data_IF_094696813016
#
_entry.id   IF_094696813016
#
_cell.length_a   1.000
_cell.length_b   1.000
_cell.length_c   1.000
_cell.angle_alpha   90.00
_cell.angle_beta   90.00
_cell.angle_gamma   90.00
#
_symmetry.space_group_name_H-M   'P 1'
#
loop_
_entity.id
_entity.type
_entity.pdbx_description
1 polymer ?
#
# COMPACT_ATOMS: atom_id res chain seq x y z
N UNK A 1 2.55 29.82 -5.05
CA UNK A 1 2.83 30.21 -6.47
C UNK A 1 4.15 30.76 -6.21
N UNK A 2 4.78 31.51 -5.42
CA UNK A 2 5.83 32.31 -5.36
C UNK A 2 7.08 30.93 -5.43
N UNK A 3 6.87 30.02 -4.59
CA UNK A 3 7.87 28.83 -5.08
C UNK A 3 8.22 28.47 -6.29
N UNK A 4 6.30 28.38 -7.19
CA UNK A 4 6.75 27.95 -8.34
C UNK A 4 7.23 28.88 -9.41
N UNK A 5 6.70 29.83 -9.45
CA UNK A 5 7.49 30.82 -10.35
C UNK A 5 8.76 30.89 -10.22
N UNK A 6 9.71 31.10 -8.69
CA UNK A 6 10.90 31.08 -8.80
C UNK A 6 11.63 29.75 -9.47
N UNK A 7 11.04 28.20 -9.12
CA UNK A 7 11.50 27.36 -10.06
C UNK A 7 11.39 27.32 -11.44
N UNK A 8 10.64 28.12 -12.31
CA UNK A 8 9.98 28.70 -13.61
C UNK A 8 11.10 29.06 -14.01
N UNK A 9 11.73 30.43 -13.13
CA UNK A 9 12.95 31.30 -13.80
C UNK A 9 13.90 30.72 -14.07
N UNK A 10 14.18 30.18 -12.42
CA UNK A 10 15.11 28.82 -12.40
C UNK A 10 15.50 27.68 -13.69
N UNK A 11 14.54 27.49 -14.16
CA UNK A 11 14.52 26.44 -15.18
C UNK A 11 15.02 27.49 -16.45
N UNK A 12 14.08 28.24 -16.54
CA UNK A 12 14.12 29.02 -18.01
C UNK A 12 15.90 29.73 -18.11
N UNK A 13 16.36 30.05 -16.90
CA UNK A 13 17.79 30.85 -17.04
C UNK A 13 18.47 29.54 -17.17
N UNK A 14 18.38 28.07 -16.96
CA UNK A 14 19.63 26.58 -17.29
C UNK A 14 18.91 26.07 -18.10
N UNK A 15 18.66 26.64 -19.34
CA UNK A 15 18.20 25.70 -20.62
C UNK A 15 16.73 25.12 -20.71
N UNK A 16 16.00 25.41 -20.26
CA UNK A 16 14.25 25.25 -20.27
C UNK A 16 13.72 26.76 -20.69
N UNK A 17 13.77 26.97 -21.45
CA UNK A 17 13.24 28.38 -21.99
C UNK A 17 12.00 28.26 -22.09
N UNK A 18 11.41 27.54 -22.29
CA UNK A 18 10.07 26.88 -22.70
C UNK A 18 9.19 26.51 -21.59
N UNK A 19 9.80 26.68 -20.31
CA UNK A 19 9.52 25.91 -19.20
C UNK A 19 8.15 26.84 -18.76
N UNK A 20 6.82 26.62 -18.31
CA UNK A 20 6.36 27.45 -18.15
C UNK A 20 5.31 26.64 -16.93
N UNK A 21 5.13 27.73 -15.72
CA UNK A 21 4.13 26.71 -14.60
C UNK A 21 3.01 26.94 -14.34
N UNK A 22 2.34 26.15 -14.14
CA UNK A 22 0.54 26.07 -14.51
C UNK A 22 -0.02 25.95 -12.97
N UNK A 23 -0.66 26.98 -12.34
CA UNK A 23 -1.18 26.79 -11.60
C UNK A 23 -2.50 25.78 -11.48
N UNK A 24 -2.90 25.20 -10.76
CA UNK A 24 -3.78 23.85 -10.35
C UNK A 24 -4.60 24.76 -9.08
N UNK A 25 -6.00 24.41 -9.38
CA UNK A 25 -6.73 24.78 -8.30
C UNK A 25 -8.36 24.44 -8.86
N UNK A 26 -8.89 23.59 -7.72
CA UNK A 26 -10.44 23.57 -8.09
C UNK A 26 -11.45 24.20 -8.44
N UNK A 27 -11.43 25.45 -8.80
CA UNK A 27 -11.95 26.19 -8.48
C UNK A 27 -12.04 27.58 -9.83
N UNK A 28 -10.58 27.40 -10.51
CA UNK A 28 -10.33 27.72 -11.82
C UNK A 28 -10.84 27.63 -13.12
N UNK A 29 -10.97 28.50 -13.95
CA UNK A 29 -11.14 28.70 -15.19
C UNK A 29 -10.54 27.53 -15.96
N UNK A 30 -11.07 26.53 -16.84
CA UNK A 30 -9.77 25.74 -17.98
C UNK A 30 -9.40 26.37 -18.37
N UNK A 31 -7.91 26.15 -18.46
CA UNK A 31 -6.64 27.12 -19.19
C UNK A 31 -6.66 27.10 -20.67
N UNK A 32 -7.51 27.99 -20.88
CA UNK A 32 -7.64 28.45 -22.50
C UNK A 32 -5.91 28.71 -23.05
N UNK A 33 -5.77 28.67 -24.45
CA UNK A 33 -4.85 28.92 -25.34
C UNK A 33 -3.50 28.10 -25.20
N UNK A 34 -3.90 27.16 -24.74
CA UNK A 34 -2.98 25.56 -24.65
C UNK A 34 -3.52 24.93 -26.15
N UNK A 35 -2.45 24.23 -27.26
CA UNK A 35 -2.51 23.05 -27.71
C UNK A 35 -1.70 21.82 -27.27
N UNK A 36 -2.68 20.98 -25.97
CA UNK A 36 -1.87 20.24 -25.76
C UNK A 36 -2.05 18.93 -26.19
N UNK A 37 -0.65 18.37 -26.69
CA UNK A 37 -0.46 17.34 -27.48
C UNK A 37 0.31 16.16 -26.59
N UNK A 38 0.13 14.92 -26.38
CA UNK A 38 1.35 14.42 -26.71
C UNK A 38 2.75 14.33 -27.11
N UNK A 39 3.91 14.46 -26.67
CA UNK A 39 4.65 14.57 -27.68
C UNK A 39 5.12 13.00 -27.53
N UNK A 40 4.98 12.28 -28.85
CA UNK A 40 5.69 10.79 -28.95
C UNK A 40 6.93 10.53 -28.66
N UNK A 41 7.67 11.38 -29.22
CA UNK A 41 8.89 11.39 -29.44
C UNK A 41 9.61 11.40 -28.14
N UNK A 42 9.19 11.93 -27.11
CA UNK A 42 9.43 12.10 -25.74
C UNK A 42 10.26 11.00 -24.67
N UNK A 43 11.31 10.30 -25.03
CA UNK A 43 11.99 9.07 -24.47
C UNK A 43 12.40 9.71 -22.72
N UNK A 44 11.60 9.00 -21.90
CA UNK A 44 11.57 9.15 -20.60
C UNK A 44 12.94 8.12 -20.19
N UNK A 45 13.63 8.08 -19.77
CA UNK A 45 15.01 7.29 -19.22
C UNK A 45 13.74 6.34 -18.19
N UNK A 46 14.01 4.97 -18.06
CA UNK A 46 12.94 3.91 -17.13
C UNK A 46 13.83 4.09 -15.57
N UNK A 47 14.87 3.99 -15.40
CA UNK A 47 16.49 3.69 -14.59
C UNK A 47 16.14 5.48 -13.88
N UNK A 48 15.91 6.66 -14.64
CA UNK A 48 15.76 8.28 -14.04
C UNK A 48 14.98 8.40 -12.99
N UNK A 49 14.71 9.32 -12.11
CA UNK A 49 13.73 9.69 -10.86
C UNK A 49 12.14 9.69 -11.52
N UNK A 50 11.44 9.25 -10.87
CA UNK A 50 9.95 8.87 -11.44
C UNK A 50 9.36 9.96 -10.07
N UNK A 51 9.65 9.27 -8.84
CA UNK A 51 8.91 9.74 -7.87
C UNK A 51 10.04 10.21 -6.59
N UNK A 52 10.11 10.98 -5.99
CA UNK A 52 10.15 11.43 -4.42
C UNK A 52 9.36 11.37 -3.37
N UNK A 53 9.42 10.14 -2.50
CA UNK A 53 8.56 10.39 -1.53
C UNK A 53 9.17 10.09 -0.04
N UNK A 54 8.90 11.36 0.92
CA UNK A 54 9.50 11.57 2.24
C UNK A 54 8.94 10.30 3.25
N UNK A 55 10.01 9.77 3.70
CA UNK A 55 9.62 8.68 5.06
C UNK A 55 10.18 9.17 6.30
N UNK A 56 9.89 9.06 7.45
CA UNK A 56 9.86 9.92 8.57
C UNK A 56 11.31 9.48 9.08
N UNK A 57 12.16 8.49 8.53
CA UNK A 57 13.44 7.79 9.29
C UNK A 57 13.34 6.72 10.60
N UNK A 58 14.60 6.00 10.51
CA UNK A 58 14.38 5.29 11.71
C UNK A 58 15.17 5.46 12.65
N UNK A 59 15.63 6.92 12.63
CA UNK A 59 17.43 7.72 13.78
C UNK A 59 17.11 8.87 14.15
N UNK A 60 16.79 9.78 13.25
CA UNK A 60 17.07 11.08 13.36
C UNK A 60 15.75 12.13 13.30
N UNK A 61 14.60 11.55 13.39
CA UNK A 61 13.33 12.85 13.37
C UNK A 61 12.61 13.60 12.09
N UNK A 62 13.87 13.67 11.34
CA UNK A 62 14.34 14.13 9.90
C UNK A 62 13.59 13.25 8.97
N UNK A 63 12.62 13.97 8.21
CA UNK A 63 12.09 12.97 6.89
C UNK A 63 13.13 12.79 5.88
N UNK A 64 13.64 11.36 5.26
CA UNK A 64 14.27 11.75 3.94
C UNK A 64 13.61 10.93 2.83
N UNK A 65 14.25 11.30 2.14
CA UNK A 65 13.55 11.66 0.45
C UNK A 65 14.11 9.90 0.01
N UNK A 66 12.98 8.85 -0.29
CA UNK A 66 13.36 7.93 -0.77
C UNK A 66 13.09 8.00 -2.40
N UNK A 67 14.24 8.63 -3.63
CA UNK A 67 13.85 8.56 -4.94
C UNK A 67 13.67 7.11 -5.51
N UNK A 68 12.50 7.12 -6.21
CA UNK A 68 12.15 5.81 -7.22
C UNK A 68 12.07 5.65 -8.36
N UNK A 69 12.46 5.42 -9.26
CA UNK A 69 12.68 4.95 -10.66
C UNK A 69 11.39 5.49 -11.43
N UNK A 70 11.37 5.55 -12.49
CA UNK A 70 10.50 5.36 -13.49
C UNK A 70 9.54 4.28 -13.56
N UNK A 71 10.43 3.25 -13.43
CA UNK A 71 9.98 1.87 -13.76
C UNK A 71 9.39 1.37 -12.45
N UNK A 72 9.19 2.02 -10.97
CA UNK A 72 8.40 1.66 -10.16
C UNK A 72 7.13 1.81 -9.87
N UNK A 73 6.44 2.56 -11.12
CA UNK A 73 5.20 2.94 -11.30
C UNK A 73 4.59 2.37 -12.20
N UNK A 74 5.03 1.25 -13.20
CA UNK A 74 4.70 0.38 -13.78
C UNK A 74 4.10 -0.90 -13.17
N UNK A 75 3.08 -1.44 -13.55
CA UNK A 75 2.37 -2.50 -13.00
C UNK A 75 3.37 -3.43 -13.75
N UNK A 76 3.77 -4.83 -13.38
CA UNK A 76 4.17 -5.62 -14.51
C UNK A 76 3.48 -6.42 -14.44
N UNK A 77 2.06 -6.18 -14.46
CA UNK A 77 1.09 -6.72 -15.01
C UNK A 77 -0.20 -6.07 -14.85
N UNK A 78 -0.61 -5.80 -16.85
CA UNK A 78 -1.71 -4.94 -17.32
C UNK A 78 -2.74 -5.59 -16.42
N UNK A 79 -4.02 -4.50 -15.90
CA UNK A 79 -4.85 -5.09 -15.50
C UNK A 79 -5.78 -5.94 -16.66
N UNK A 80 -7.02 -6.66 -16.30
CA UNK A 80 -7.80 -6.59 -17.53
C UNK A 80 -8.97 -6.05 -17.80
N UNK A 81 -9.41 -6.25 -18.93
CA UNK A 81 -10.44 -5.18 -19.14
C UNK A 81 -12.10 -5.18 -18.26
N UNK A 82 -11.69 -4.35 -17.83
CA UNK A 82 -13.27 -4.10 -16.92
C UNK A 82 -13.08 -4.10 -15.21
N UNK A 83 -11.14 -4.30 -15.27
CA UNK A 83 -10.96 -3.97 -13.72
C UNK A 83 -10.93 -2.71 -13.15
N UNK A 84 -11.36 -2.81 -11.66
CA UNK A 84 -11.71 -1.38 -11.59
C UNK A 84 -11.26 -1.31 -10.04
N UNK A 85 -10.28 -0.44 -9.55
CA UNK A 85 -9.87 0.06 -7.93
C UNK A 85 -10.82 1.34 -7.09
N UNK A 86 -9.96 1.24 -5.77
CA UNK A 86 -10.88 1.91 -5.11
C UNK A 86 -9.25 2.74 -4.36
N UNK A 87 -9.41 4.25 -4.23
CA UNK A 87 -8.28 5.17 -4.14
C UNK A 87 -8.95 5.91 -2.65
N UNK A 88 -8.73 5.42 -1.59
CA UNK A 88 -8.90 6.08 -0.27
C UNK A 88 -7.79 6.21 0.64
N UNK A 89 -6.65 5.72 0.34
CA UNK A 89 -5.34 6.46 1.06
C UNK A 89 -4.84 8.00 0.45
N UNK A 90 -4.09 8.37 1.55
CA UNK A 90 -3.38 9.70 0.72
C UNK A 90 -2.66 9.60 0.51
N UNK A 91 -2.07 9.95 -0.93
CA UNK A 91 -1.43 9.72 -2.03
C UNK A 91 0.21 10.13 -1.56
N UNK A 92 0.35 10.74 -0.38
CA UNK A 92 1.50 10.98 -0.14
C UNK A 92 2.33 10.00 0.42
N UNK A 93 1.38 8.65 0.95
CA UNK A 93 2.10 7.08 1.46
C UNK A 93 2.08 6.20 -0.09
N UNK A 94 3.29 5.70 0.16
CA UNK A 94 3.22 4.57 -1.01
C UNK A 94 1.89 4.18 -1.50
N UNK A 95 1.65 3.16 -0.25
CA UNK A 95 0.24 2.60 -0.99
C UNK A 95 -0.72 3.54 -1.49
N UNK A 96 -1.15 4.80 -0.93
CA UNK A 96 -2.20 5.49 -1.37
C UNK A 96 -1.86 5.94 -3.07
N UNK A 97 -0.71 6.44 -3.22
CA UNK A 97 0.55 6.80 -4.23
C UNK A 97 0.14 5.56 -5.16
N UNK A 98 0.09 4.24 -4.90
CA UNK A 98 -0.16 3.03 -6.09
C UNK A 98 -1.50 2.99 -6.59
N UNK A 99 -2.21 3.31 -5.63
CA UNK A 99 -3.95 2.97 -5.88
C UNK A 99 -4.77 4.49 -6.75
N UNK A 100 -3.43 5.58 -7.09
CA UNK A 100 -3.97 6.79 -7.53
C UNK A 100 -3.10 6.43 -8.92
N UNK A 101 -2.09 6.38 -9.07
CA UNK A 101 -1.67 6.82 -10.36
C UNK A 101 -1.43 5.22 -11.15
N UNK A 102 -1.15 3.91 -10.27
CA UNK A 102 -1.27 2.86 -10.84
C UNK A 102 -2.44 2.43 -12.48
N UNK A 103 -3.71 2.55 -11.94
CA UNK A 103 -4.65 2.80 -12.53
C UNK A 103 -4.77 3.64 -13.85
N UNK A 104 -4.30 4.79 -13.71
CA UNK A 104 -4.06 5.54 -14.48
C UNK A 104 -3.23 4.96 -15.81
N UNK A 105 -2.20 4.48 -15.03
CA UNK A 105 -1.00 4.40 -16.31
C UNK A 105 -1.56 3.03 -17.01
N UNK A 106 -2.55 1.76 -16.27
CA UNK A 106 -2.87 1.27 -16.48
C UNK A 106 -3.80 0.77 -17.27
N UNK A 107 -4.67 1.88 -17.69
CA UNK A 107 -6.24 1.86 -18.25
C UNK A 107 -6.98 0.98 -17.06
N UNK A 108 -6.86 0.52 -15.99
CA UNK A 108 -7.67 0.39 -15.06
C UNK A 108 -9.02 1.05 -13.97
N UNK A 109 -10.06 1.15 -14.18
CA UNK A 109 -11.27 2.48 -13.49
C UNK A 109 -10.54 2.46 -12.17
N UNK A 110 -10.50 3.97 -12.10
CA UNK A 110 -10.47 4.34 -10.52
C UNK A 110 -11.49 5.16 -10.12
N UNK A 111 -12.16 4.43 -8.95
CA UNK A 111 -13.38 5.27 -8.10
C UNK A 111 -12.11 6.14 -6.96
N UNK A 112 -12.69 7.08 -6.84
CA UNK A 112 -11.73 7.87 -5.30
C UNK A 112 -13.22 8.04 -4.29
N UNK A 113 -12.81 7.94 -2.91
CA UNK A 113 -13.78 8.52 -2.16
C UNK A 113 -13.19 9.64 -1.73
N UNK A 114 -13.92 10.96 -0.71
CA UNK A 114 -13.26 11.94 -0.43
C UNK A 114 -12.14 11.80 0.70
N UNK A 115 -10.92 12.62 1.32
CA UNK A 115 -10.04 12.57 1.95
C UNK A 115 -11.06 12.35 3.56
N UNK A 116 -10.77 11.58 4.25
CA UNK A 116 -10.96 11.06 5.75
C UNK A 116 -12.40 10.70 5.48
N UNK A 117 -12.78 10.19 4.28
CA UNK A 117 -14.04 9.27 4.06
C UNK A 117 -14.30 8.46 5.44
N UNK A 118 -16.27 8.68 5.22
CA UNK A 118 -16.31 7.55 7.01
C UNK A 118 -15.89 6.11 6.26
N UNK A 119 -15.81 4.98 7.27
CA UNK A 119 -15.76 3.78 6.27
C UNK A 119 -16.84 2.81 5.95
N UNK A 120 -18.09 3.84 6.06
CA UNK A 120 -19.32 3.23 5.28
C UNK A 120 -19.48 3.36 3.99
N UNK A 121 -18.65 4.55 3.57
CA UNK A 121 -18.21 4.77 2.06
C UNK A 121 -17.54 3.99 1.43
N UNK A 122 -16.77 3.15 2.28
CA UNK A 122 -15.84 2.47 1.87
C UNK A 122 -16.83 1.10 1.19
N UNK A 123 -17.68 0.46 2.45
CA UNK A 123 -18.63 -0.56 1.86
C UNK A 123 -19.71 0.10 1.18
N UNK A 124 -20.15 0.89 0.99
CA UNK A 124 -21.46 1.67 -0.49
C UNK A 124 -20.34 1.55 -1.34
N UNK A 125 -19.25 2.33 -1.86
CA UNK A 125 -18.42 2.07 -3.25
C UNK A 125 -18.08 0.52 -3.82
N UNK A 126 -17.91 -0.38 -2.77
CA UNK A 126 -18.04 -1.81 -2.66
C UNK A 126 -19.15 -2.40 -3.73
N UNK A 127 -20.41 -2.11 -2.34
CA UNK A 127 -21.59 -2.55 -2.95
C UNK A 127 -22.04 -2.13 -4.57
N UNK A 128 -22.03 -0.88 -4.90
CA UNK A 128 -22.23 0.01 -6.14
C UNK A 128 -21.58 -0.07 -7.04
N UNK A 129 -20.36 -0.17 -6.81
CA UNK A 129 -19.22 -0.24 -7.97
C UNK A 129 -18.64 -1.67 -8.31
N UNK A 130 -18.21 -1.75 -9.23
CA UNK A 130 -17.37 -3.52 -9.04
C UNK A 130 -16.25 -3.03 -8.55
N UNK A 131 -15.99 -3.13 -8.05
CA UNK A 131 -14.34 -3.01 -7.68
C UNK A 131 -14.25 -4.15 -7.27
N UNK A 132 -12.40 -4.97 -8.15
CA UNK A 132 -12.07 -5.98 -8.45
C UNK A 132 -10.72 -5.83 -7.97
N UNK A 133 -9.72 -4.85 -7.28
CA UNK A 133 -8.98 -4.96 -7.45
C UNK A 133 -8.69 -3.66 -6.07
N UNK A 134 -8.65 -4.10 -4.68
CA UNK A 134 -8.24 -3.29 -3.56
C UNK A 134 -6.68 -4.04 -2.85
N UNK A 135 -5.81 -3.11 -1.95
CA UNK A 135 -5.37 -3.43 -1.31
C UNK A 135 -5.49 -2.50 0.13
N UNK A 136 -5.81 -3.34 1.19
CA UNK A 136 -6.28 -2.41 2.17
C UNK A 136 -5.32 -2.60 2.72
N UNK A 137 -4.96 -1.90 4.50
CA UNK A 137 -4.33 -1.80 5.69
C UNK A 137 -5.09 -2.33 6.42
N UNK A 138 -4.10 -2.90 7.80
CA UNK A 138 -5.06 -4.01 8.61
C UNK A 138 -5.94 -2.87 9.43
N UNK A 139 -5.97 -1.42 9.64
CA UNK A 139 -6.98 -0.81 10.35
C UNK A 139 -7.76 -0.25 9.55
N UNK A 140 -8.11 -0.24 7.65
CA UNK A 140 -9.43 -0.28 7.35
C UNK A 140 -9.69 -1.64 7.54
N UNK A 141 -9.60 -3.00 7.36
CA UNK A 141 -9.93 -4.13 7.46
C UNK A 141 -10.78 -4.13 8.81
N UNK A 142 -10.15 -3.61 10.22
CA UNK A 142 -10.42 -3.57 11.44
C UNK A 142 -12.01 -2.63 11.38
N UNK A 143 -11.71 -1.42 10.56
CA UNK A 143 -13.04 -0.20 11.37
C UNK A 143 -14.37 -1.35 10.33
N UNK A 144 -14.07 -1.60 9.03
CA UNK A 144 -14.77 -2.39 8.09
C UNK A 144 -15.58 -3.36 9.19
N UNK A 145 -14.99 -4.04 9.96
CA UNK A 145 -15.41 -5.17 10.74
C UNK A 145 -16.67 -4.85 11.69
N UNK A 146 -15.92 -3.36 12.42
CA UNK A 146 -16.92 -2.84 13.47
C UNK A 146 -17.92 -2.11 12.35
N UNK A 147 -17.89 -1.28 11.51
CA UNK A 147 -18.97 -1.04 10.85
C UNK A 147 -19.91 -2.12 10.86
N UNK A 148 -19.59 -3.52 10.20
CA UNK A 148 -20.02 -4.88 9.82
C UNK A 148 -21.19 -5.04 10.64
N UNK A 149 -20.51 -5.12 12.09
CA UNK A 149 -20.50 -5.95 12.92
C UNK A 149 -21.78 -5.07 14.06
N UNK A 150 -21.93 -3.65 13.66
CA UNK A 150 -22.67 -2.96 14.69
C UNK A 150 -23.39 -2.22 13.62
N UNK A 151 -23.40 -2.12 12.70
CA UNK A 151 -24.99 -2.00 11.82
C UNK A 151 -25.29 -2.75 10.54
N UNK A 152 -24.64 -3.29 10.03
CA UNK A 152 -24.40 -4.05 8.79
C UNK A 152 -24.96 -5.36 8.66
N UNK A 153 -24.58 -6.04 9.86
CA UNK A 153 -25.43 -7.26 10.50
C UNK A 153 -26.56 -7.48 10.83
N UNK A 154 -26.77 -6.61 11.49
CA UNK A 154 -28.63 -6.14 11.71
C UNK A 154 -29.41 -6.30 10.79
N UNK A 155 -28.95 -5.59 9.58
CA UNK A 155 -30.08 -5.27 8.52
C UNK A 155 -30.71 -6.37 7.90
N UNK A 156 -31.52 -6.98 7.08
CA UNK A 156 -32.42 -7.88 6.62
C UNK A 156 -31.08 -9.05 5.88
N UNK A 157 -31.38 -9.80 5.39
CA UNK A 157 -30.53 -11.02 4.36
C UNK A 157 -30.23 -10.57 3.46
N UNK A 158 -30.96 -9.87 2.50
CA UNK A 158 -30.90 -9.36 1.24
C UNK A 158 -30.30 -8.26 1.04
N UNK A 159 -30.30 -6.96 2.25
CA UNK A 159 -29.30 -6.04 2.03
C UNK A 159 -27.85 -6.07 2.60
N UNK A 160 -27.73 -6.76 3.26
CA UNK A 160 -26.55 -7.42 4.13
C UNK A 160 -25.74 -8.12 3.26
N UNK A 161 -26.77 -9.03 2.14
CA UNK A 161 -25.68 -10.13 1.15
C UNK A 161 -25.21 -9.02 0.25
N UNK A 162 -25.70 -8.04 -0.30
CA UNK A 162 -25.43 -6.81 -1.13
C UNK A 162 -24.09 -6.41 -0.89
N UNK A 163 -23.91 -6.00 0.25
CA UNK A 163 -22.56 -5.52 0.88
C UNK A 163 -21.15 -6.86 0.88
N UNK A 164 -21.64 -7.38 1.41
CA UNK A 164 -20.69 -8.78 1.68
C UNK A 164 -20.83 -9.31 -0.23
N UNK A 165 -21.74 -9.23 -1.03
CA UNK A 165 -21.20 -9.51 -2.70
C UNK A 165 -20.75 -8.93 -3.16
N UNK A 166 -20.68 -7.37 -2.53
CA UNK A 166 -20.02 -6.32 -3.29
C UNK A 166 -18.60 -6.40 -2.44
N UNK A 167 -18.21 -6.87 -1.59
CA UNK A 167 -16.97 -6.98 -1.19
C UNK A 167 -16.34 -8.43 -2.04
N UNK A 168 -17.41 -9.55 -2.53
CA UNK A 168 -16.70 -10.76 -2.99
C UNK A 168 -16.15 -10.19 -4.38
N UNK A 169 -16.84 -9.12 -5.16
CA UNK A 169 -16.34 -8.98 -6.79
C UNK A 169 -14.69 -8.39 -6.58
N UNK A 170 -13.48 -8.70 -5.41
CA UNK A 170 -12.67 -8.64 -5.52
C UNK A 170 -12.06 -9.79 -5.45
N UNK A 171 -12.81 -10.93 -5.36
CA UNK A 171 -11.96 -12.60 -5.47
C UNK A 171 -10.30 -12.72 -4.51
N UNK A 172 -10.11 -12.14 -3.87
CA UNK A 172 -9.12 -12.15 -3.04
C UNK A 172 -9.00 -11.08 -2.05
N UNK A 173 -9.10 -11.41 -0.59
CA UNK A 173 -8.55 -9.91 0.06
C UNK A 173 -7.01 -10.00 -0.14
N UNK A 174 -6.38 -8.85 0.10
CA UNK A 174 -4.86 -8.36 0.27
C UNK A 174 -4.93 -7.35 1.43
N UNK A 175 -3.47 -7.87 1.76
CA UNK A 175 -3.66 -6.73 2.90
C UNK A 175 -2.12 -6.02 3.21
N UNK A 176 -1.67 -5.08 3.46
CA UNK A 176 -0.19 -4.54 3.96
C UNK A 176 -0.22 -3.25 4.33
N UNK A 177 0.82 -2.71 4.83
CA UNK A 177 1.55 -1.67 5.41
C UNK A 177 1.67 -2.36 6.88
N UNK A 178 0.69 -3.19 7.52
CA UNK A 178 1.30 -3.45 8.83
C UNK A 178 0.80 -5.04 9.08
N UNK A 179 1.23 -5.52 10.14
CA UNK A 179 1.05 -6.73 10.85
C UNK A 179 -1.16 -6.94 10.72
N UNK A 180 -1.02 -8.05 10.18
CA UNK A 180 -2.52 -8.49 9.99
C UNK A 180 -2.64 -9.58 11.20
N UNK A 181 -3.61 -9.38 12.43
CA UNK A 181 -3.54 -10.05 13.45
C UNK A 181 -4.85 -11.30 13.09
N UNK A 182 -4.25 -12.40 13.51
CA UNK A 182 -5.35 -13.70 13.22
C UNK A 182 -6.74 -13.84 13.63
N UNK A 183 -7.15 -12.97 14.55
CA UNK A 183 -8.99 -12.63 14.73
C UNK A 183 -9.70 -11.96 13.78
N UNK A 184 -8.47 -11.39 12.81
CA UNK A 184 -8.89 -9.97 11.63
C UNK A 184 -9.02 -11.23 10.70
N UNK A 185 -8.20 -12.15 10.45
CA UNK A 185 -7.99 -12.69 9.29
C UNK A 185 -9.44 -13.59 9.29
N UNK A 186 -9.40 -14.77 10.38
CA UNK A 186 -10.70 -15.52 10.62
C UNK A 186 -11.82 -14.71 10.31
N UNK A 187 -12.31 -13.39 10.46
CA UNK A 187 -13.68 -13.13 10.55
C UNK A 187 -13.77 -12.61 9.05
N UNK A 188 -12.89 -12.35 8.47
CA UNK A 188 -13.04 -11.69 6.69
C UNK A 188 -13.04 -12.86 6.44
N UNK A 189 -11.94 -14.29 6.26
CA UNK A 189 -12.48 -15.92 5.58
C UNK A 189 -13.36 -15.71 5.83
N UNK A 190 -14.08 -15.94 7.26
CA UNK A 190 -15.45 -16.83 7.08
C UNK A 190 -16.54 -15.94 7.09
N UNK A 191 -16.56 -14.58 6.95
CA UNK A 191 -17.91 -13.63 6.62
C UNK A 191 -17.57 -13.73 4.69
N UNK A 192 -16.43 -13.68 4.09
CA UNK A 192 -16.71 -13.58 2.42
C UNK A 192 -16.43 -14.80 2.37
N UNK A 193 -15.46 -15.76 2.37
CA UNK A 193 -15.38 -17.47 1.75
C UNK A 193 -13.56 -16.67 0.98
N UNK A 194 -13.43 -15.39 0.94
CA UNK A 194 -12.54 -14.96 -0.45
C UNK A 194 -10.53 -16.00 0.54
N UNK A 195 -9.97 -16.47 -0.10
CA UNK A 195 -8.33 -16.44 -0.19
C UNK A 195 -7.90 -14.58 0.52
N UNK A 196 -7.05 -14.98 1.81
CA UNK A 196 -6.52 -13.39 2.19
C UNK A 196 -4.85 -14.06 1.81
N UNK A 197 -4.23 -12.86 1.16
CA UNK A 197 -2.76 -12.69 1.28
C UNK A 197 -2.57 -11.15 1.98
N UNK A 198 -1.49 -11.67 2.44
CA UNK A 198 -0.47 -10.69 3.29
C UNK A 198 0.68 -10.14 2.61
N UNK A 199 0.83 -8.78 2.01
CA UNK A 199 1.68 -8.48 1.29
C UNK A 199 2.70 -7.58 2.50
N UNK A 200 3.72 -7.65 1.97
CA UNK A 200 5.04 -6.92 2.49
C UNK A 200 5.77 -6.44 1.63
N UNK A 201 5.41 -4.61 2.07
CA UNK A 201 6.76 -3.82 1.05
C UNK A 201 7.23 -2.63 1.78
N UNK A 202 7.91 -1.63 1.21
CA UNK A 202 8.70 -0.42 1.81
C UNK A 202 8.79 0.49 0.82
N UNK A 203 8.64 1.73 1.47
CA UNK A 203 8.88 3.06 0.36
C UNK A 203 10.25 2.66 -0.42
N UNK A 204 11.03 2.31 -0.07
CA UNK A 204 12.28 2.15 -0.29
C UNK A 204 12.72 1.28 -1.45
N UNK A 205 11.37 0.28 -1.28
CA UNK A 205 11.55 -1.07 -2.55
C UNK A 205 10.92 -0.60 -3.46
N UNK A 206 10.08 0.63 -3.39
CA UNK A 206 9.47 1.08 -4.73
C UNK A 206 7.58 0.09 -4.75
N UNK A 207 7.28 -0.65 -3.49
CA UNK A 207 5.99 -1.35 -3.49
C UNK A 207 5.92 -2.35 -2.91
N UNK A 208 5.61 -3.42 -3.24
CA UNK A 208 5.37 -5.03 -2.44
C UNK A 208 6.53 -5.59 -3.11
N UNK A 209 7.14 -6.32 -2.13
CA UNK A 209 8.17 -7.29 -2.12
C UNK A 209 7.94 -8.33 -2.05
N UNK A 210 6.88 -9.14 -1.09
CA UNK A 210 7.02 -10.57 -1.08
C UNK A 210 4.86 -10.34 -0.96
N UNK A 211 4.06 -11.27 -1.36
CA UNK A 211 2.98 -11.67 -1.30
C UNK A 211 2.72 -13.15 -0.64
N UNK A 212 2.03 -13.51 0.51
CA UNK A 212 1.70 -14.53 0.78
C UNK A 212 0.43 -14.84 1.08
N UNK A 213 0.01 -16.24 0.70
CA UNK A 213 -1.59 -16.79 0.93
C UNK A 213 -1.37 -17.12 2.56
N UNK A 214 -2.71 -16.24 3.09
CA UNK A 214 -2.12 -16.90 4.76
C UNK A 214 -2.94 -17.99 5.19
N UNK A 215 -3.84 -18.50 4.08
CA UNK A 215 -4.71 -19.61 4.31
C UNK A 215 -4.13 -21.10 3.39
N UNK A 216 -2.90 -20.65 3.47
CA UNK A 216 -2.18 -21.83 2.63
C UNK A 216 -1.48 -22.83 3.78
N UNK A 217 -1.89 -24.00 4.68
CA UNK A 217 -0.99 -24.45 5.24
C UNK A 217 0.23 -24.48 4.84
N UNK A 218 1.72 -24.49 5.24
CA UNK A 218 2.83 -24.52 4.96
C UNK A 218 3.23 -26.26 5.02
N UNK A 219 3.26 -26.86 3.88
CA UNK A 219 3.65 -28.27 3.46
C UNK A 219 4.96 -28.47 4.14
N UNK A 220 5.56 -27.10 5.05
CA UNK A 220 6.74 -27.80 5.61
C UNK A 220 6.87 -28.45 7.14
N UNK A 221 6.50 -29.82 6.30
CA UNK A 221 7.26 -30.73 7.25
C UNK A 221 8.84 -30.44 7.84
N UNK A 222 8.50 -29.87 9.24
CA UNK A 222 9.42 -29.21 10.17
C UNK A 222 9.84 -30.84 10.19
N UNK A 223 11.16 -31.48 9.93
CA UNK A 223 11.76 -32.66 9.82
C UNK A 223 12.25 -32.20 11.12
N UNK A 224 11.48 -32.42 12.31
CA UNK A 224 12.40 -32.69 13.68
C UNK A 224 13.63 -33.62 13.38
N UNK A 225 14.71 -32.65 13.25
CA UNK A 225 16.26 -33.27 13.20
C UNK A 225 16.71 -34.44 14.51
N UNK A 226 16.33 -35.75 14.13
CA UNK A 226 16.96 -36.29 15.70
C UNK A 226 17.79 -36.27 15.86
N UNK A 227 18.30 -35.60 17.22
CA UNK A 227 19.50 -35.68 18.05
C UNK A 227 20.04 -37.26 18.31
N UNK A 228 20.57 -37.43 17.23
CA UNK A 228 21.39 -38.93 17.18
C UNK A 228 23.02 -38.55 17.77
N UNK A 229 23.15 -38.52 18.79
CA UNK A 229 24.90 -38.94 19.11
C UNK A 229 25.59 -38.95 18.97
N UNK A 230 26.24 -37.38 19.24
CA UNK A 230 27.70 -37.05 19.63
C UNK A 230 27.92 -37.39 21.22
N UNK A 231 28.08 -38.37 21.56
CA UNK A 231 28.93 -37.97 22.93
C UNK A 231 30.19 -38.40 23.05
N UNK A 232 31.06 -37.40 23.96
CA UNK A 232 32.29 -37.68 23.75
C UNK A 232 33.51 -36.82 23.07
N UNK A 233 34.28 -36.16 23.19
CA UNK A 233 34.60 -36.05 24.81
C UNK A 233 34.95 -33.61 24.63
N UNK A 234 35.81 -33.85 26.01
CA UNK A 234 36.11 -32.31 26.51
C UNK A 234 35.25 -31.84 27.24
N UNK A 235 35.20 -32.00 28.61
CA UNK A 235 34.53 -31.42 29.61
C UNK A 235 35.37 -30.35 30.05
N UNK A 236 34.48 -28.93 29.52
CA UNK A 236 34.78 -27.46 30.69
C UNK A 236 33.42 -26.87 31.14
N UNK A 237 34.64 -27.01 32.47
CA UNK A 237 33.14 -26.52 33.51
C UNK A 237 33.00 -24.99 33.62
N UNK A 238 32.06 -24.48 33.50
CA UNK A 238 31.42 -23.25 33.45
C UNK A 238 30.85 -22.68 34.90
N UNK A 239 30.76 -23.46 35.43
CA UNK A 239 30.61 -22.97 37.13
C UNK A 239 31.81 -21.94 37.96
N UNK A 240 32.73 -21.59 36.82
CA UNK A 240 33.60 -21.34 37.55
C UNK A 240 33.91 -19.48 37.21
N UNK A 241 32.92 -18.81 36.36
CA UNK A 241 33.15 -17.12 36.06
C UNK A 241 31.76 -16.24 36.58
N UNK A 242 31.82 -15.84 37.40
CA UNK A 242 31.75 -14.41 38.12
C UNK A 242 29.86 -14.25 38.20
N UNK A 243 29.93 -14.67 39.47
CA UNK A 243 29.54 -13.95 40.49
C UNK A 243 30.81 -13.09 40.79
N UNK A 244 30.60 -11.91 40.13
CA UNK A 244 30.75 -10.47 40.81
C UNK A 244 30.60 -9.28 40.58
N UNK A 245 30.08 -8.67 42.26
CA UNK A 245 29.50 -7.10 42.06
C UNK A 245 29.58 -6.40 40.99
N UNK A 246 28.59 -5.11 41.30
CA UNK A 246 27.65 -4.75 42.36
C UNK A 246 26.92 -3.41 41.67
N UNK A 247 25.77 -3.38 42.32
CA UNK A 247 24.74 -2.19 42.36
C UNK A 247 25.42 -0.86 42.42
N UNK A 248 25.02 0.09 40.97
CA UNK A 248 24.84 1.68 41.31
C UNK A 248 23.51 1.99 40.95
N UNK A 249 23.28 2.78 41.57
CA UNK A 249 22.20 3.59 42.04
C UNK A 249 22.30 4.94 40.69
N UNK A 250 21.33 5.14 39.63
CA UNK A 250 20.47 6.77 40.02
C UNK A 250 19.49 6.45 38.49
#
# INVERSE_FOLDING_TARGET
MERADEIGHFLQKHGAPHFVTLGVSSDMSPANGFDVTIDKCLGLDASGPGVVMFTSGTSTGIPKAAVLPRQCLVQNRPPKLGEATLSYRPPYWRGGFASLIGPLLSGMKLYSVVQNAPTEAIWDALRHHHITNLVFNPTLLRQMKEVYTAKLNTLADAEREAYVNGFRNLGRIRCSGAFLAPPLLEFWTGLTGLPLKNAYGSTECGGGVTEVNVNRQSKAKVRAATARRCRRDEALDLTKYVNSTRSVNW
#
